data_IF_561085961407
#
_entry.id   IF_561085961407
#
_cell.length_a   1.000
_cell.length_b   1.000
_cell.length_c   1.000
_cell.angle_alpha   90.00
_cell.angle_beta   90.00
_cell.angle_gamma   90.00
#
_symmetry.space_group_name_H-M   'P 1'
#
loop_
_entity.id
_entity.type
_entity.pdbx_description
1 polymer ?
#
# COMPACT_ATOMS: atom_id res chain seq x y z
N UNK A 1 0.47 -3.15 17.46
CA UNK A 1 0.88 -3.27 16.07
C UNK A 1 1.66 -1.59 15.86
N UNK A 2 2.95 -1.43 15.15
CA UNK A 2 3.22 -0.49 14.40
C UNK A 2 2.30 0.31 13.79
N UNK A 3 1.80 -0.22 12.99
CA UNK A 3 0.91 0.70 11.47
C UNK A 3 -0.16 1.14 12.27
N UNK A 4 -0.33 1.09 13.73
CA UNK A 4 -1.54 1.76 13.95
C UNK A 4 -0.88 3.14 14.59
N UNK A 5 0.45 3.35 15.11
CA UNK A 5 0.67 4.51 15.39
C UNK A 5 1.28 5.33 14.55
N UNK A 6 1.48 4.80 13.09
CA UNK A 6 2.11 5.25 12.34
C UNK A 6 1.04 6.39 11.51
N UNK A 7 -0.40 5.98 11.56
CA UNK A 7 -1.87 6.48 10.90
C UNK A 7 -1.48 7.41 11.97
N UNK A 8 -1.84 7.98 13.06
CA UNK A 8 -1.81 8.87 13.85
C UNK A 8 -1.21 9.77 13.48
N UNK A 9 0.40 9.61 13.64
CA UNK A 9 1.17 10.89 13.34
C UNK A 9 1.13 11.46 12.05
N UNK A 10 0.28 11.07 10.90
CA UNK A 10 0.23 11.40 9.50
C UNK A 10 -1.03 12.58 9.82
N UNK A 11 -1.73 12.66 10.45
CA UNK A 11 -3.30 13.42 10.93
C UNK A 11 -2.73 14.47 11.19
N UNK A 12 -1.57 14.69 12.33
CA UNK A 12 -1.20 15.68 12.55
C UNK A 12 -0.16 16.42 11.58
N UNK A 13 0.72 16.01 10.73
CA UNK A 13 1.66 16.30 9.89
C UNK A 13 0.52 16.99 8.62
N UNK A 14 -0.04 16.44 8.39
CA UNK A 14 -0.99 16.57 7.25
C UNK A 14 -1.72 18.57 7.56
N UNK A 15 -1.77 19.20 8.76
CA UNK A 15 -2.32 20.46 9.13
C UNK A 15 -0.67 21.44 8.96
N UNK A 16 0.50 20.93 8.74
CA UNK A 16 1.52 21.69 8.58
C UNK A 16 2.70 21.37 7.60
N UNK A 17 2.06 20.95 6.89
CA UNK A 17 2.88 20.73 5.39
C UNK A 17 2.18 21.28 3.73
N UNK A 18 2.89 22.23 3.26
CA UNK A 18 2.48 22.87 2.15
C UNK A 18 2.60 21.73 1.42
N UNK A 19 3.50 20.68 1.71
CA UNK A 19 3.65 20.07 -0.01
C UNK A 19 2.75 18.37 0.32
N UNK A 20 2.28 18.03 -0.62
CA UNK A 20 1.20 16.49 -0.57
C UNK A 20 2.38 15.53 -0.53
N UNK A 21 2.07 14.78 1.02
CA UNK A 21 2.95 13.64 1.39
C UNK A 21 2.28 12.66 0.21
N UNK A 22 3.36 12.10 -0.39
CA UNK A 22 3.25 10.68 -0.96
C UNK A 22 3.16 9.44 0.15
N UNK A 23 2.36 8.68 0.21
CA UNK A 23 3.01 7.57 1.09
C UNK A 23 2.36 6.46 0.10
N UNK A 24 2.92 5.38 -0.04
CA UNK A 24 2.81 4.08 -0.58
C UNK A 24 2.42 2.45 0.08
N UNK A 25 1.65 2.47 0.05
CA UNK A 25 1.60 0.75 0.72
C UNK A 25 1.61 -0.31 0.03
N UNK A 26 2.68 -0.74 0.40
CA UNK A 26 3.20 -2.32 -0.43
C UNK A 26 2.56 -3.54 -0.06
N UNK A 27 1.56 -4.31 -0.61
CA UNK A 27 0.82 -5.40 0.23
C UNK A 27 1.00 -6.29 -0.52
N UNK A 28 0.69 -7.80 -0.21
CA UNK A 28 0.70 -8.90 -1.51
C UNK A 28 -0.66 -9.00 -2.08
N UNK A 29 -0.87 -9.30 -2.96
CA UNK A 29 -1.77 -9.48 -3.70
C UNK A 29 -3.11 -10.64 -3.01
N UNK A 30 -2.66 -11.39 -3.06
CA UNK A 30 -3.73 -12.17 -2.29
C UNK A 30 -3.92 -12.47 -1.49
N UNK A 31 -3.90 -11.31 -0.52
CA UNK A 31 -4.25 -11.48 0.70
C UNK A 31 -5.11 -9.66 0.96
N UNK A 32 -5.52 -9.22 -0.13
CA UNK A 32 -6.39 -8.14 -0.63
C UNK A 32 -7.93 -8.92 -0.43
N UNK A 33 -8.87 -8.09 0.48
CA UNK A 33 -10.19 -8.29 0.46
C UNK A 33 -10.89 -7.55 -0.56
N UNK A 34 -11.55 -8.23 -1.74
CA UNK A 34 -12.18 -7.88 -2.60
C UNK A 34 -11.18 -7.72 -3.62
N UNK A 35 -10.20 -7.79 -4.02
CA UNK A 35 -9.04 -7.95 -4.75
C UNK A 35 -9.53 -8.33 -6.14
N UNK A 36 -10.76 -9.03 -6.73
CA UNK A 36 -11.52 -9.11 -7.36
C UNK A 36 -11.87 -7.66 -8.17
N UNK A 37 -12.75 -6.89 -7.34
CA UNK A 37 -12.70 -5.47 -7.76
C UNK A 37 -12.13 -4.73 -8.46
N UNK A 38 -10.78 -4.71 -8.32
CA UNK A 38 -9.34 -4.07 -8.54
C UNK A 38 -8.45 -4.87 -10.03
N UNK A 39 -9.36 -6.16 -10.63
CA UNK A 39 -9.36 -6.28 -11.80
C UNK A 39 -9.58 -5.63 -12.65
N UNK A 40 -8.95 -5.04 -13.45
CA UNK A 40 -9.12 -4.58 -14.95
C UNK A 40 -8.05 -3.80 -15.85
N UNK A 41 -8.01 -4.12 -17.20
CA UNK A 41 -6.84 -2.96 -17.71
C UNK A 41 -6.96 -1.56 -18.28
N UNK A 42 -6.44 -0.61 -17.90
CA UNK A 42 -6.62 0.31 -17.98
C UNK A 42 -7.90 1.32 -17.79
N UNK A 43 -8.98 1.25 -16.41
CA UNK A 43 -10.05 1.42 -15.77
C UNK A 43 -9.57 1.77 -14.68
N UNK A 44 -10.89 2.74 -14.02
CA UNK A 44 -10.55 3.17 -13.03
C UNK A 44 -11.55 1.74 -12.36
N UNK A 45 -11.49 1.08 -10.94
CA UNK A 45 -12.13 0.92 -10.33
C UNK A 45 -12.65 1.54 -8.88
N UNK A 46 -13.84 1.11 -8.40
CA UNK A 46 -14.11 1.76 -6.89
C UNK A 46 -13.47 0.43 -6.05
N UNK A 47 -12.97 0.81 -4.73
CA UNK A 47 -12.53 0.06 -4.20
C UNK A 47 -13.12 0.29 -2.60
N UNK A 48 -14.02 -0.82 -2.13
CA UNK A 48 -14.58 -0.56 -0.63
C UNK A 48 -13.98 -0.70 0.86
N UNK A 49 -12.83 -0.36 1.10
CA UNK A 49 -12.72 -0.79 2.66
C UNK A 49 -13.16 -0.98 3.45
N UNK A 50 -14.46 -2.00 3.81
CA UNK A 50 -15.20 -2.79 4.43
C UNK A 50 -14.26 -4.18 4.74
N UNK A 51 -14.46 -4.01 5.88
CA UNK A 51 -13.69 -5.46 6.75
C UNK A 51 -14.96 -6.38 6.39
N UNK A 52 -14.73 -7.98 5.98
CA UNK A 52 -15.46 -8.35 6.93
C UNK A 52 -15.15 -9.29 7.76
N UNK A 53 -15.94 -9.37 8.51
CA UNK A 53 -15.57 -9.96 10.11
C UNK A 53 -15.34 -11.58 10.00
N UNK A 54 -15.67 -12.34 9.04
CA UNK A 54 -15.28 -13.61 9.15
C UNK A 54 -14.45 -14.23 7.94
N UNK A 55 -13.89 -13.03 6.88
CA UNK A 55 -12.33 -13.05 6.33
C UNK A 55 -11.65 -12.73 6.87
N UNK A 56 -9.98 -13.53 6.66
CA UNK A 56 -8.84 -13.89 6.64
C UNK A 56 -8.09 -13.05 5.81
N UNK A 57 -8.76 -12.36 5.13
CA UNK A 57 -7.87 -11.27 4.26
C UNK A 57 -7.75 -10.02 4.92
N UNK A 58 -7.45 -8.74 4.34
CA UNK A 58 -6.91 -7.68 4.74
C UNK A 58 -7.88 -6.56 4.03
N UNK A 59 -8.23 -5.55 4.34
CA UNK A 59 -8.57 -4.01 3.51
C UNK A 59 -7.18 -3.47 3.16
N UNK A 60 -7.22 -2.75 1.95
CA UNK A 60 -6.21 -1.45 1.89
C UNK A 60 -6.57 -0.51 2.64
N UNK A 61 -5.28 -0.24 3.55
CA UNK A 61 -5.56 1.85 4.25
C UNK A 61 -5.60 2.56 3.39
N UNK A 62 -6.89 3.29 3.82
CA UNK A 62 -6.82 4.33 2.77
C UNK A 62 -6.26 5.60 2.93
N UNK A 63 -5.33 5.64 4.39
CA UNK A 63 -4.36 6.57 4.74
C UNK A 63 -2.93 6.90 3.54
N UNK A 64 -3.09 5.88 2.91
CA UNK A 64 -2.02 5.97 1.73
C UNK A 64 -2.56 6.20 0.48
N UNK A 65 -1.81 7.11 -0.33
CA UNK A 65 -1.78 7.61 -1.39
C UNK A 65 -1.95 6.88 -2.57
N UNK A 66 -1.10 5.80 -3.07
CA UNK A 66 -0.91 4.92 -3.90
C UNK A 66 -0.69 3.40 -2.82
N UNK A 67 -0.60 2.34 -4.15
CA UNK A 67 -0.05 1.03 -3.51
C UNK A 67 0.18 0.27 -5.12
N UNK A 68 1.19 -0.42 -3.98
CA UNK A 68 1.89 -1.70 -5.07
C UNK A 68 1.57 -2.96 -4.24
N UNK A 69 0.92 -3.70 -5.12
CA UNK A 69 0.30 -5.27 -4.68
C UNK A 69 1.36 -5.99 -5.60
N UNK A 70 2.24 -6.74 -4.77
CA UNK A 70 3.07 -7.64 -5.15
C UNK A 70 2.43 -9.50 -5.06
N UNK A 71 2.12 -9.43 -6.35
CA UNK A 71 1.87 -11.66 -6.54
C UNK A 71 3.10 -12.21 -6.67
N UNK A 72 2.72 -13.35 -5.94
CA UNK A 72 3.63 -14.61 -5.94
C UNK A 72 2.60 -15.67 -6.69
N UNK A 73 1.36 -16.18 -6.99
CA UNK A 73 0.87 -16.63 -7.05
C UNK A 73 -0.10 -17.47 -5.79
N UNK A 74 0.01 -17.01 -4.80
CA UNK A 74 -0.27 -17.46 -3.36
C UNK A 74 -1.63 -16.73 -3.12
N UNK A 75 -2.78 -17.51 -2.39
CA UNK A 75 -3.57 -16.82 -1.87
C UNK A 75 -4.05 -16.96 -0.23
N UNK A 76 -3.46 -16.17 0.34
CA UNK A 76 -4.01 -15.88 1.63
C UNK A 76 -2.43 -15.89 2.29
N UNK A 77 -1.45 -15.54 1.85
CA UNK A 77 -0.10 -15.69 2.41
C UNK A 77 0.47 -14.59 1.99
N UNK A 78 1.98 -14.19 3.34
CA UNK A 78 2.39 -12.91 3.43
C UNK A 78 3.84 -13.75 2.94
N UNK A 79 4.28 -12.44 2.32
CA UNK A 79 5.55 -12.19 2.27
C UNK A 79 5.81 -11.78 0.44
N UNK A 80 5.08 -11.86 -0.35
CA UNK A 80 5.16 -11.32 -1.71
C UNK A 80 5.93 -10.10 -1.85
N UNK A 81 5.56 -9.44 -1.07
CA UNK A 81 5.65 -7.80 -0.50
C UNK A 81 7.05 -7.66 -0.24
N UNK A 82 7.82 -8.84 0.51
CA UNK A 82 8.97 -8.89 1.18
C UNK A 82 10.50 -8.56 0.46
N UNK A 83 10.52 -8.80 -0.44
CA UNK A 83 11.40 -8.86 -2.02
C UNK A 83 11.67 -7.75 -2.53
N UNK A 84 9.94 -7.93 -3.32
CA UNK A 84 10.15 -6.27 -4.00
C UNK A 84 9.93 -4.88 -2.85
N UNK A 85 10.24 -4.63 -1.26
CA UNK A 85 9.83 -3.92 -0.77
C UNK A 85 11.58 -3.48 -0.96
N UNK A 86 12.51 -4.52 -0.08
CA UNK A 86 13.81 -4.12 -0.57
C UNK A 86 14.43 -3.75 -1.19
N UNK A 87 13.91 -4.51 -2.41
CA UNK A 87 14.77 -4.08 -3.85
C UNK A 87 14.43 -2.97 -4.43
N UNK A 88 13.00 -2.42 -3.91
CA UNK A 88 12.52 -0.91 -4.79
C UNK A 88 13.41 0.37 -3.59
N UNK A 89 13.01 0.11 -2.20
CA UNK A 89 13.74 0.72 -1.13
C UNK A 89 15.29 0.97 -1.78
N UNK A 90 16.23 0.24 -2.06
CA UNK A 90 17.56 0.14 -2.68
C UNK A 90 17.46 0.89 -4.21
N UNK A 91 16.82 0.29 -4.81
CA UNK A 91 16.54 1.19 -6.15
C UNK A 91 16.30 2.52 -6.13
N UNK A 92 15.28 2.79 -5.26
CA UNK A 92 15.01 4.26 -4.93
C UNK A 92 16.68 5.12 -4.28
N UNK A 93 17.38 4.62 -3.28
CA UNK A 93 18.05 5.13 -2.56
C UNK A 93 19.24 5.86 -3.82
N UNK A 94 19.40 4.96 -4.49
CA UNK A 94 20.52 4.57 -5.58
C UNK A 94 20.57 6.12 -6.89
N UNK A 95 18.64 6.25 -6.89
CA UNK A 95 18.79 7.40 -7.74
C UNK A 95 19.46 8.70 -7.07
N UNK A 96 19.66 9.76 -8.35
CA UNK A 96 20.44 10.88 -7.99
C UNK A 96 19.62 11.75 -7.96
N UNK A 97 19.48 12.66 -7.03
CA UNK A 97 18.09 13.30 -7.17
C UNK A 97 19.01 14.92 -7.89
N UNK A 98 18.48 15.17 -9.05
CA UNK A 98 18.99 16.29 -9.64
C UNK A 98 18.48 17.60 -8.77
N UNK A 99 19.26 18.05 -8.02
CA UNK A 99 19.20 19.58 -7.77
C UNK A 99 19.47 20.31 -8.64
N UNK A 100 18.68 20.64 -9.25
CA UNK A 100 19.08 22.45 -10.39
C UNK A 100 18.89 22.96 -9.69
#
# INVERSE_FOLDING_TARGET
GVIRHVGDALKDHASKSRGKICTIGIAPWGIVENQEDLIGKDVVRPYQTMSNPMSKLTVLNSMHSHFILADNGTTGKYGAEVKLRRHLEKHISLQKINTS
#
